data_IF_759290020342
#
_entry.id   IF_759290020342
#
_cell.length_a   1.000
_cell.length_b   1.000
_cell.length_c   1.000
_cell.angle_alpha   90.00
_cell.angle_beta   90.00
_cell.angle_gamma   90.00
#
_symmetry.space_group_name_H-M   'P 1'
#
loop_
_entity.id
_entity.type
_entity.pdbx_description
1 polymer ?
#
# COMPACT_ATOMS: atom_id res chain seq x y z
N UNK A 1 -18.19 -6.44 -1.40
CA UNK A 1 -18.23 -7.16 -0.06
C UNK A 1 -19.01 -5.79 1.11
N UNK A 2 -18.60 -5.31 2.07
CA UNK A 2 -19.11 -4.25 2.74
C UNK A 2 -18.14 -3.40 3.30
N UNK A 3 -18.31 -2.55 3.01
CA UNK A 3 -17.53 -1.09 4.05
C UNK A 3 -17.72 -0.87 5.44
N UNK A 4 -16.78 -1.08 5.91
CA UNK A 4 -16.73 -0.10 7.15
C UNK A 4 -15.40 1.06 7.88
N UNK A 5 -15.66 1.22 8.40
CA UNK A 5 -14.82 2.78 9.13
C UNK A 5 -13.66 2.56 10.32
N UNK A 6 -12.23 2.78 10.06
CA UNK A 6 -11.78 2.23 11.47
C UNK A 6 -11.40 3.79 11.97
N UNK A 7 -11.58 5.28 11.35
CA UNK A 7 -11.51 6.56 11.61
C UNK A 7 -10.50 6.91 10.52
N UNK A 8 -10.59 8.76 10.98
CA UNK A 8 -9.40 9.35 10.28
C UNK A 8 -8.04 9.03 10.56
N UNK A 9 -7.79 7.88 9.92
CA UNK A 9 -6.14 7.82 9.97
C UNK A 9 -5.37 8.55 9.24
N UNK A 10 -4.08 9.18 10.22
CA UNK A 10 -3.95 9.92 9.43
C UNK A 10 -2.41 9.53 8.00
N UNK A 11 -2.81 9.50 7.03
CA UNK A 11 -2.36 8.95 5.90
C UNK A 11 -1.54 8.03 6.10
N UNK A 12 -1.93 6.96 6.04
CA UNK A 12 -1.17 5.63 6.37
C UNK A 12 0.21 5.52 7.67
N UNK A 13 0.41 6.69 8.10
CA UNK A 13 1.28 6.96 9.34
C UNK A 13 1.61 5.80 10.26
N UNK A 14 0.16 5.02 10.49
CA UNK A 14 0.71 3.84 11.43
C UNK A 14 0.02 2.27 10.67
N UNK A 15 -0.49 2.21 9.37
CA UNK A 15 -1.15 1.20 8.42
C UNK A 15 -0.50 0.07 8.67
N UNK A 16 -0.32 -1.04 8.11
CA UNK A 16 0.39 -2.41 8.09
C UNK A 16 1.48 -1.42 6.82
N UNK A 17 0.97 -1.41 5.74
CA UNK A 17 1.77 -0.62 5.01
C UNK A 17 2.78 0.06 5.17
N UNK A 18 2.97 0.62 6.44
CA UNK A 18 3.52 2.04 6.63
C UNK A 18 4.16 2.91 5.85
N UNK A 19 2.64 3.51 5.50
CA UNK A 19 2.15 4.17 4.17
C UNK A 19 2.93 5.95 4.18
N UNK A 20 3.65 6.36 3.99
CA UNK A 20 4.71 7.69 3.93
C UNK A 20 3.85 8.94 3.34
N UNK A 21 3.01 8.39 1.85
CA UNK A 21 2.24 9.00 0.57
C UNK A 21 0.46 8.45 0.97
N UNK A 22 -0.31 9.54 0.56
CA UNK A 22 -1.21 9.27 0.12
C UNK A 22 -1.57 10.53 -1.22
N UNK A 23 -2.01 10.11 -2.06
CA UNK A 23 -2.33 11.16 -3.48
C UNK A 23 -3.79 12.22 -3.00
N UNK A 24 -3.44 13.55 -3.17
CA UNK A 24 -4.20 14.43 -3.27
C UNK A 24 -5.63 13.96 -3.72
N UNK A 25 -6.72 13.62 -2.88
CA UNK A 25 -8.10 13.90 -2.96
C UNK A 25 -8.53 11.89 -2.48
N UNK A 26 -7.22 11.22 -2.54
CA UNK A 26 -7.53 9.75 -2.08
C UNK A 26 -7.73 9.74 -0.71
N UNK A 27 -8.25 8.55 -0.01
CA UNK A 27 -8.65 8.00 0.53
C UNK A 27 -8.00 6.92 0.92
N UNK A 28 -7.71 6.44 2.67
CA UNK A 28 -7.20 5.24 2.63
C UNK A 28 -8.22 4.26 3.10
N UNK A 29 -7.43 2.44 2.74
CA UNK A 29 -8.09 1.68 2.97
C UNK A 29 -7.46 0.29 3.38
N UNK A 30 -7.94 -0.34 4.16
CA UNK A 30 -7.63 -1.55 4.85
C UNK A 30 -8.35 -2.51 4.22
N UNK A 31 -7.62 -4.07 3.45
CA UNK A 31 -8.20 -4.89 3.01
C UNK A 31 -8.11 -5.88 4.11
N UNK A 32 -8.77 -7.30 3.90
CA UNK A 32 -9.01 -8.39 4.24
C UNK A 32 -7.23 -9.23 4.97
N UNK A 33 -6.88 -9.92 5.56
CA UNK A 33 -5.92 -10.76 5.48
C UNK A 33 -5.66 -11.40 3.73
N UNK A 34 -6.15 -12.26 2.93
CA UNK A 34 -6.02 -12.95 2.05
C UNK A 34 -5.60 -11.95 0.61
N UNK A 35 -6.51 -10.67 0.85
CA UNK A 35 -6.05 -9.86 -0.71
C UNK A 35 -5.37 -8.51 0.08
N UNK A 36 -4.81 -8.80 1.18
CA UNK A 36 -3.76 -8.19 1.45
C UNK A 36 -2.29 -8.68 0.90
N UNK A 37 -2.23 -9.98 1.31
CA UNK A 37 -1.35 -10.93 0.64
C UNK A 37 -0.14 -10.52 1.35
N UNK A 38 -0.08 -10.65 2.26
CA UNK A 38 1.21 -10.38 3.16
C UNK A 38 1.78 -8.76 2.74
N UNK A 39 1.39 -7.51 2.58
CA UNK A 39 1.82 -6.51 2.28
C UNK A 39 1.86 -6.21 0.20
N UNK A 40 1.78 -7.29 -0.17
CA UNK A 40 2.13 -7.37 -1.84
C UNK A 40 1.23 -6.08 -2.40
N UNK A 41 -0.14 -5.94 -2.17
CA UNK A 41 -0.74 -4.61 -2.34
C UNK A 41 -0.74 -3.33 -1.84
N UNK A 42 0.44 -3.24 -1.04
CA UNK A 42 0.46 -2.30 -0.29
C UNK A 42 0.96 -0.78 -1.11
N UNK A 43 0.18 0.26 -1.09
CA UNK A 43 0.53 1.54 -2.68
C UNK A 43 -0.85 1.16 -3.58
N UNK A 44 -1.20 0.22 -3.55
CA UNK A 44 -1.93 -0.08 -4.98
C UNK A 44 -3.67 0.96 -4.75
N UNK A 45 -4.06 1.22 -5.91
CA UNK A 45 -4.99 1.85 -5.70
C UNK A 45 -6.50 1.27 -6.63
N UNK A 46 -7.45 1.52 -5.66
CA UNK A 46 -9.12 1.03 -5.83
C UNK A 46 -9.76 2.20 -6.03
N UNK A 47 -10.52 2.24 -6.98
CA UNK A 47 -12.01 2.62 -6.93
C UNK A 47 -13.32 1.95 -6.33
N UNK A 48 -14.05 2.94 -4.77
CA UNK A 48 -14.55 1.94 -4.12
C UNK A 48 -15.64 3.14 -4.34
N UNK A 49 -17.10 2.31 -4.08
CA UNK A 49 -18.48 2.79 -4.30
C UNK A 49 -19.54 1.83 -3.66
N UNK A 50 -19.81 3.20 -2.12
CA UNK A 50 -20.61 2.85 -0.94
C UNK A 50 -21.78 2.65 -1.02
N UNK A 51 -22.63 1.95 -0.88
CA UNK A 51 -24.19 2.38 -1.06
C UNK A 51 -24.68 2.77 0.32
N UNK A 52 -24.98 3.84 1.10
CA UNK A 52 -25.58 4.22 2.11
C UNK A 52 -27.39 5.04 1.64
N UNK A 53 -28.16 4.95 2.37
CA UNK A 53 -29.35 5.00 2.62
C UNK A 53 -29.42 6.85 1.81
N UNK A 54 -28.24 7.24 2.39
CA UNK A 54 -28.51 8.66 1.47
C UNK A 54 -28.00 8.87 0.38
N UNK A 55 -27.54 7.48 -0.40
CA UNK A 55 -27.23 7.36 -1.86
C UNK A 55 -25.66 7.29 -1.57
N UNK A 56 -25.66 6.81 -3.26
CA UNK A 56 -23.90 6.06 -3.38
C UNK A 56 -23.09 7.50 -3.77
N UNK A 57 -21.64 6.63 -2.74
CA UNK A 57 -20.48 7.77 -2.95
C UNK A 57 -19.80 6.86 -3.29
N UNK A 58 -18.41 7.86 -4.48
CA UNK A 58 -17.51 6.97 -4.65
C UNK A 58 -16.12 7.64 -4.22
N UNK A 59 -15.17 6.66 -3.80
CA UNK A 59 -13.84 7.09 -3.52
C UNK A 59 -12.67 6.58 -4.25
N UNK A 60 -11.85 7.48 -4.86
CA UNK A 60 -10.10 7.02 -4.97
C UNK A 60 -9.74 6.53 -3.47
N UNK A 61 -9.18 5.32 -3.82
CA UNK A 61 -8.30 5.17 -2.40
C UNK A 61 -7.14 4.55 -2.60
N UNK A 62 -6.38 4.60 -1.52
CA UNK A 62 -4.90 3.89 -1.40
C UNK A 62 -4.92 2.62 -0.50
N UNK A 63 -4.77 1.31 -0.94
CA UNK A 63 -4.41 0.33 0.28
C UNK A 63 -3.14 0.54 1.09
N UNK A 64 -3.38 1.07 2.76
CA UNK A 64 -2.34 1.26 3.35
C UNK A 64 -2.00 0.44 4.40
N UNK A 65 -3.31 -0.37 4.91
CA UNK A 65 -3.53 -1.57 6.18
C UNK A 65 -3.91 -3.07 5.73
N UNK A 66 -3.98 -3.62 6.48
CA UNK A 66 -4.68 -4.77 6.84
C UNK A 66 -5.52 -4.55 8.08
N UNK A 67 -6.89 -5.52 7.70
CA UNK A 67 -7.85 -5.45 8.41
C UNK A 67 -7.62 -7.03 8.81
N UNK A 68 -7.58 -7.78 9.77
CA UNK A 68 -7.91 -9.12 9.60
C UNK A 68 -8.85 -9.60 9.72
N UNK A 69 -9.70 -9.31 10.40
CA UNK A 69 -11.03 -9.57 10.76
C UNK A 69 -11.95 -9.45 9.85
N UNK A 70 -11.36 -8.57 8.66
CA UNK A 70 -12.77 -8.35 7.31
C UNK A 70 -12.72 -9.47 6.27
N UNK A 71 -14.04 -9.82 5.94
CA UNK A 71 -14.19 -10.84 5.03
C UNK A 71 -13.50 -10.59 3.57
N UNK A 72 -13.66 -11.66 2.36
CA UNK A 72 -13.18 -11.04 1.38
C UNK A 72 -14.24 -10.11 0.75
N UNK A 73 -13.63 -9.14 -0.03
CA UNK A 73 -14.25 -8.16 -1.00
C UNK A 73 -15.02 -6.71 0.45
N UNK A 74 -14.64 -6.61 1.49
CA UNK A 74 -14.57 -5.88 2.63
C UNK A 74 -13.21 -4.67 2.67
N UNK A 75 -13.83 -3.40 2.43
CA UNK A 75 -12.66 -3.23 2.72
C UNK A 75 -13.53 -1.61 3.97
N UNK A 76 -12.34 -1.55 5.05
CA UNK A 76 -12.41 -0.54 5.70
C UNK A 76 -11.49 0.82 5.65
N UNK A 77 -12.17 1.60 5.46
CA UNK A 77 -12.24 3.03 5.21
C UNK A 77 -11.31 3.68 6.37
N UNK A 78 -10.44 4.46 5.96
CA UNK A 78 -9.51 5.55 6.54
C UNK A 78 -10.38 6.85 6.94
N UNK A 79 -11.43 6.69 6.85
CA UNK A 79 -12.66 8.29 7.02
C UNK A 79 -13.11 7.97 8.32
N UNK A 80 -13.62 9.43 8.93
CA UNK A 80 -14.65 9.05 9.89
C UNK A 80 -16.17 8.92 8.89
N UNK A 81 -16.66 7.40 9.98
CA UNK A 81 -17.93 6.83 9.72
C UNK A 81 -18.42 5.76 10.27
N UNK A 82 -19.75 5.69 10.18
CA UNK A 82 -19.98 4.58 10.90
C UNK A 82 -21.25 3.71 10.78
N UNK A 83 -21.61 2.86 10.72
CA UNK A 83 -22.20 1.56 10.22
C UNK A 83 -21.18 0.49 9.15
N UNK A 84 -22.32 -0.29 8.54
CA UNK A 84 -21.62 -1.04 7.57
C UNK A 84 -23.10 -1.25 6.51
N UNK A 85 -22.61 -1.10 5.61
CA UNK A 85 -22.62 -0.45 4.16
C UNK A 85 -21.88 -1.30 2.67
N UNK A 86 -22.89 -1.67 1.62
CA UNK A 86 -22.86 -2.47 0.71
C UNK A 86 -21.05 -1.64 -0.37
N UNK A 87 -20.73 -2.22 -0.70
CA UNK A 87 -19.15 -1.53 -1.88
C UNK A 87 -19.07 -2.38 -2.22
N UNK A 88 -18.61 -1.79 -3.26
CA UNK A 88 -18.29 -2.38 -4.44
C UNK A 88 -17.00 -1.59 -5.18
N UNK A 89 -16.00 -2.40 -5.79
CA UNK A 89 -15.16 -1.77 -5.85
C UNK A 89 -13.55 -2.72 -6.88
N UNK A 90 -13.07 -2.19 -7.68
CA UNK A 90 -12.30 -2.30 -8.50
C UNK A 90 -10.62 -2.07 -8.54
N UNK A 91 -9.57 -2.40 -8.65
CA UNK A 91 -8.26 -1.66 -8.81
C UNK A 91 -8.11 -1.05 -9.82
N UNK A 92 -7.70 0.16 -9.55
CA UNK A 92 -7.65 0.87 -11.07
C UNK A 92 -6.37 1.63 -10.79
N UNK A 93 -5.50 2.16 -11.64
CA UNK A 93 -4.59 2.70 -11.96
C UNK A 93 -4.08 4.13 -11.42
N UNK A 94 -3.17 4.07 -10.57
CA UNK A 94 -2.43 4.89 -9.28
C UNK A 94 -1.83 6.16 -10.41
N UNK A 95 -2.14 7.16 -9.86
CA UNK A 95 -1.93 8.81 -10.68
C UNK A 95 -0.19 8.21 -10.59
N UNK A 96 0.18 8.76 -11.66
CA UNK A 96 1.76 8.84 -11.93
C UNK A 96 2.10 9.95 -11.51
N UNK A 97 3.62 9.51 -11.22
CA UNK A 97 4.52 10.23 -10.27
C UNK A 97 5.35 10.52 -11.39
N UNK A 98 6.69 11.86 -11.66
CA UNK A 98 7.51 12.08 -11.86
C UNK A 98 8.99 11.57 -11.18
N UNK A 99 8.42 11.52 -9.96
CA UNK A 99 9.57 11.00 -8.96
C UNK A 99 9.05 10.15 -7.86
N UNK A 100 9.44 9.07 -7.67
CA UNK A 100 9.45 8.11 -7.13
C UNK A 100 10.09 8.70 -4.94
N UNK A 101 9.36 7.76 -4.37
CA UNK A 101 9.68 8.36 -3.08
C UNK A 101 10.55 6.77 -2.50
N UNK A 102 11.21 6.95 -1.62
CA UNK A 102 11.93 5.70 -1.56
C UNK A 102 12.60 6.37 0.33
N UNK A 103 12.08 5.42 0.63
CA UNK A 103 12.40 5.11 2.41
C UNK A 103 13.29 3.79 2.88
N UNK A 104 14.14 3.93 4.13
CA UNK A 104 14.75 3.05 3.99
C UNK A 104 14.47 2.83 6.04
N UNK A 105 14.66 1.86 6.13
CA UNK A 105 14.51 1.65 7.88
C UNK A 105 15.66 0.14 8.08
N UNK A 106 16.62 0.47 9.30
CA UNK A 106 17.89 0.08 10.09
C UNK A 106 18.44 -0.60 8.76
N UNK A 107 18.69 0.16 7.19
CA UNK A 107 19.72 -0.64 6.31
C UNK A 107 21.02 -0.24 6.74
N UNK A 108 21.48 -0.68 6.05
CA UNK A 108 23.14 -0.51 6.16
C UNK A 108 23.90 -1.48 5.14
N UNK A 109 25.15 -1.32 5.03
CA UNK A 109 25.68 -1.70 3.95
C UNK A 109 25.74 -3.00 3.61
N UNK A 110 25.02 -4.32 4.31
CA UNK A 110 24.75 -5.35 4.43
C UNK A 110 23.50 -6.03 4.02
N UNK A 111 22.81 -5.32 4.41
CA UNK A 111 21.01 -5.19 4.42
C UNK A 111 20.33 -3.72 4.28
N UNK A 112 19.55 -3.87 3.09
CA UNK A 112 18.53 -3.20 2.94
C UNK A 112 17.48 -3.89 3.32
N UNK A 113 16.29 -2.81 4.02
CA UNK A 113 14.95 -2.60 4.05
C UNK A 113 14.47 -1.52 3.18
N UNK A 114 14.08 -1.64 2.26
CA UNK A 114 13.64 -0.77 1.31
C UNK A 114 12.18 -0.49 0.68
N UNK A 115 12.03 0.46 0.88
CA UNK A 115 10.57 1.09 0.47
C UNK A 115 10.11 1.86 -1.11
N UNK A 116 9.54 2.15 -2.18
CA UNK A 116 9.45 2.95 -2.92
C UNK A 116 8.11 2.84 -2.69
N UNK A 117 7.58 4.42 -3.17
CA UNK A 117 6.02 4.79 -3.56
C UNK A 117 5.60 5.75 -4.34
N UNK A 118 4.87 5.88 -4.91
CA UNK A 118 4.49 7.17 -5.77
C UNK A 118 3.60 6.46 -7.44
N UNK A 119 3.69 4.75 -7.75
CA UNK A 119 3.36 4.40 -8.89
C UNK A 119 2.72 3.23 -8.60
N UNK A 120 2.04 2.89 -7.36
CA UNK A 120 1.25 1.88 -7.48
C UNK A 120 2.13 0.88 -6.11
N UNK A 121 1.54 -0.40 -6.37
CA UNK A 121 1.74 -1.65 -5.73
C UNK A 121 3.26 -2.41 -6.09
N UNK A 122 3.83 -2.57 -5.52
CA UNK A 122 5.27 -2.86 -6.08
C UNK A 122 4.81 -4.38 -6.87
N UNK A 123 5.67 -5.34 -7.75
CA UNK A 123 5.48 -6.39 -8.18
C UNK A 123 7.10 -7.20 -8.09
N UNK A 124 7.83 -6.25 -7.97
CA UNK A 124 9.56 -6.44 -8.05
C UNK A 124 9.93 -5.37 -7.06
N UNK A 125 11.04 -5.53 -6.67
CA UNK A 125 12.11 -4.85 -6.44
C UNK A 125 13.44 -5.41 -6.20
N UNK A 126 14.52 -4.70 -7.08
CA UNK A 126 15.96 -5.21 -7.26
C UNK A 126 16.50 -4.25 -6.43
N UNK A 127 17.77 -4.18 -5.96
CA UNK A 127 19.18 -3.47 -5.70
C UNK A 127 20.32 -4.25 -6.22
N UNK A 128 21.06 -3.41 -6.96
CA UNK A 128 22.59 -3.75 -7.95
C UNK A 128 22.27 -5.00 -8.25
N UNK A 129 21.33 -5.53 -8.73
CA UNK A 129 20.55 -6.89 -9.19
C UNK A 129 20.24 -7.61 -8.82
N UNK A 130 19.80 -7.58 -7.13
CA UNK A 130 19.56 -8.24 -6.21
C UNK A 130 18.17 -8.40 -6.35
N UNK A 131 17.49 -9.56 -6.61
CA UNK A 131 15.95 -9.68 -5.81
C UNK A 131 15.80 -9.05 -4.28
N UNK A 132 14.85 -8.32 -4.58
CA UNK A 132 14.70 -8.24 -3.03
C UNK A 132 13.42 -9.11 -2.66
N UNK A 133 13.05 -9.28 -1.06
CA UNK A 133 11.72 -10.31 -0.94
C UNK A 133 10.81 -8.64 0.01
N UNK A 134 9.95 -9.35 -0.36
CA UNK A 134 8.65 -8.13 -0.39
C UNK A 134 8.93 -8.64 1.58
N UNK A 135 8.10 -7.71 2.27
CA UNK A 135 7.79 -8.00 3.92
C UNK A 135 6.43 -7.57 4.02
N UNK A 136 5.38 -8.16 5.00
CA UNK A 136 4.47 -7.74 5.77
C UNK A 136 4.08 -6.30 5.81
N UNK A 137 4.99 -5.11 5.72
CA UNK A 137 4.97 -4.05 6.21
C UNK A 137 5.12 -3.02 4.55
N UNK A 138 4.99 -3.69 3.80
CA UNK A 138 5.26 -2.63 2.75
C UNK A 138 6.89 -2.42 1.87
N UNK A 139 7.74 -2.78 3.01
CA UNK A 139 9.26 -2.44 2.88
C UNK A 139 9.38 -4.00 1.87
N UNK A 140 10.65 -3.93 1.24
CA UNK A 140 11.32 -5.17 0.54
C UNK A 140 12.68 -5.02 0.35
N UNK A 141 13.33 -6.07 1.78
CA UNK A 141 14.36 -6.55 2.13
C UNK A 141 15.90 -7.23 0.82
N UNK A 142 16.80 -6.99 1.24
CA UNK A 142 17.81 -7.41 0.41
C UNK A 142 18.87 -7.03 1.07
N UNK A 143 19.97 -8.56 0.96
CA UNK A 143 21.34 -9.07 1.55
C UNK A 143 21.70 -9.51 0.57
N UNK A 144 23.31 -8.88 0.74
CA UNK A 144 24.54 -9.17 -0.17
C UNK A 144 25.35 -9.89 0.23
N UNK A 145 25.41 -9.27 1.61
CA UNK A 145 26.23 -10.25 2.55
C UNK A 145 28.15 -9.42 1.28
N UNK A 146 27.97 -8.38 1.06
CA UNK A 146 29.30 -7.81 0.76
C UNK A 146 29.81 -6.96 0.95
N UNK A 147 28.87 -5.98 1.94
CA UNK A 147 28.82 -4.77 3.02
C UNK A 147 28.92 -3.87 1.83
N UNK A 148 28.28 -3.78 0.25
CA UNK A 148 28.32 -2.77 -0.77
C UNK A 148 26.89 -2.41 -1.01
N UNK A 149 25.63 -2.61 -0.20
CA UNK A 149 24.54 -1.89 -0.25
C UNK A 149 24.33 -0.48 0.81
N UNK A 150 25.23 0.15 0.59
CA UNK A 150 25.49 1.65 1.28
C UNK A 150 24.67 2.23 0.35
N UNK A 151 25.02 4.23 0.67
CA UNK A 151 24.39 5.33 0.16
C UNK A 151 24.56 5.14 -1.37
N UNK A 152 23.76 5.29 -2.19
CA UNK A 152 24.24 5.66 -3.81
C UNK A 152 24.25 4.12 -4.88
N UNK A 153 23.87 3.06 -4.14
CA UNK A 153 23.24 1.55 -4.69
C UNK A 153 21.92 1.82 -5.33
N UNK A 154 21.96 1.60 -6.67
CA UNK A 154 20.62 1.32 -7.69
C UNK A 154 19.72 0.60 -7.25
N UNK A 155 18.88 1.13 -7.25
CA UNK A 155 17.25 0.35 -6.99
C UNK A 155 16.63 0.96 -8.10
N UNK A 156 15.73 -0.62 -8.75
CA UNK A 156 15.00 -1.02 -9.77
C UNK A 156 13.63 -1.44 -9.17
N UNK A 157 12.53 -0.46 -9.00
CA UNK A 157 11.10 -0.87 -8.75
C UNK A 157 10.46 -1.32 -9.85
N UNK A 158 9.60 -2.48 -9.92
CA UNK A 158 8.70 -2.92 -11.00
C UNK A 158 7.10 -2.41 -10.17
N UNK A 159 6.45 -2.36 -10.81
CA UNK A 159 4.89 -1.69 -10.32
C UNK A 159 3.82 -2.52 -11.35
N UNK A 160 2.22 -3.10 -10.65
CA UNK A 160 1.24 -3.15 -11.29
C UNK A 160 0.63 -2.10 -12.21
N UNK A 161 0.78 -2.20 -13.30
CA UNK A 161 -0.03 -1.04 -14.12
C UNK A 161 -1.54 -2.03 -14.19
N UNK A 162 -2.56 -1.12 -13.75
CA UNK A 162 -3.85 -1.91 -13.83
C UNK A 162 -4.44 -1.81 -15.33
#
# INVERSE_FOLDING_TARGET
GHATYYGAGGAGVHGACSQDFVYPGYVTVAMNTAQYNGGLVCGACVRACITKPSGRECYNAIVDNECPSCANNDLDFGLAGTGIYPVNWTYIQCPYRSSLLISTQGSNGYYGKIKVQGSGALTGLTARGITATSTHDGFWVVNDGSGNLGCGSSVTASFTYG
#
